data_IF_839216836480
#
_entry.id   IF_839216836480
#
_cell.length_a   1.000
_cell.length_b   1.000
_cell.length_c   1.000
_cell.angle_alpha   90.00
_cell.angle_beta   90.00
_cell.angle_gamma   90.00
#
_symmetry.space_group_name_H-M   'P 1'
#
loop_
_entity.id
_entity.type
_entity.pdbx_description
1 polymer ?
#
# COMPACT_ATOMS: atom_id res chain seq x y z
N UNK A 1 -2.33 3.19 13.44
CA UNK A 1 -2.86 1.95 12.59
C UNK A 1 -2.68 0.75 13.02
N UNK A 2 -2.94 -0.55 12.63
CA UNK A 2 -2.18 -1.72 12.38
C UNK A 2 -2.64 -2.99 12.50
N UNK A 3 -2.69 -3.98 12.46
CA UNK A 3 -3.19 -5.38 12.63
C UNK A 3 -3.72 -5.24 14.33
N UNK A 4 -5.30 -5.65 14.24
CA UNK A 4 -5.64 -6.03 15.92
C UNK A 4 -5.77 -7.47 16.19
N UNK A 5 -4.72 -7.66 17.81
CA UNK A 5 -4.27 -8.63 18.08
C UNK A 5 -5.23 -8.91 19.60
N UNK A 6 -5.43 -9.82 20.09
CA UNK A 6 -6.17 -9.92 21.58
C UNK A 6 -5.37 -10.94 22.15
N UNK A 7 -5.47 -10.69 23.45
CA UNK A 7 -4.57 -11.56 24.65
C UNK A 7 -5.25 -11.76 25.55
N UNK A 8 -5.67 -13.42 25.25
CA UNK A 8 -6.47 -14.29 25.93
C UNK A 8 -5.72 -15.60 25.74
N UNK A 9 -6.41 -16.43 26.74
CA UNK A 9 -5.38 -18.20 27.15
C UNK A 9 -4.19 -18.09 27.04
N UNK A 10 -3.52 -16.94 27.84
CA UNK A 10 -2.42 -16.77 27.44
C UNK A 10 -1.26 -16.84 26.37
N UNK A 11 -1.95 -16.43 25.11
CA UNK A 11 -1.11 -16.43 23.82
C UNK A 11 -2.11 -15.21 22.52
N UNK A 12 -1.56 -14.41 22.49
CA UNK A 12 -1.84 -13.13 21.01
C UNK A 12 -2.70 -13.90 19.89
N UNK A 13 -3.46 -13.94 20.02
CA UNK A 13 -4.74 -13.96 18.30
C UNK A 13 -5.30 -13.21 17.85
N UNK A 14 -5.15 -13.00 16.29
CA UNK A 14 -5.91 -12.18 15.41
C UNK A 14 -7.20 -12.17 15.53
N UNK A 15 -7.73 -10.88 15.41
CA UNK A 15 -9.21 -10.71 14.75
C UNK A 15 -9.73 -11.24 13.76
N UNK A 16 -10.64 -12.11 13.00
CA UNK A 16 -11.12 -12.42 11.56
C UNK A 16 -11.70 -11.01 11.16
N UNK A 17 -11.35 -10.99 10.14
CA UNK A 17 -11.88 -10.31 8.58
C UNK A 17 -13.39 -10.21 8.55
N UNK A 18 -13.72 -11.28 8.69
CA UNK A 18 -15.40 -11.64 7.89
C UNK A 18 -16.36 -11.16 8.75
N UNK A 19 -16.25 -10.94 9.91
CA UNK A 19 -17.13 -10.38 10.98
C UNK A 19 -16.92 -8.82 12.07
N UNK A 20 -15.17 -8.55 11.23
CA UNK A 20 -15.17 -7.27 11.90
C UNK A 20 -15.44 -5.69 11.25
N UNK A 21 -16.30 -4.94 12.05
CA UNK A 21 -16.97 -4.30 11.22
C UNK A 21 -16.61 -3.06 12.05
N UNK A 22 -17.74 -1.93 12.19
CA UNK A 22 -16.75 -0.08 12.07
C UNK A 22 -16.87 -0.41 13.38
N UNK A 23 -17.86 -0.89 14.46
CA UNK A 23 -18.62 -0.98 15.71
C UNK A 23 -17.03 -1.82 16.60
N UNK A 24 -16.76 -2.88 15.89
CA UNK A 24 -15.68 -3.37 16.55
C UNK A 24 -14.27 -2.20 16.64
N UNK A 25 -14.30 -1.88 15.32
CA UNK A 25 -12.83 -1.39 15.44
C UNK A 25 -13.20 0.25 16.11
N UNK A 26 -14.33 0.71 16.67
CA UNK A 26 -14.78 1.65 17.53
C UNK A 26 -14.42 1.35 18.84
N UNK A 27 -14.96 0.26 19.25
CA UNK A 27 -14.69 -0.14 20.65
C UNK A 27 -12.88 -0.50 20.91
N UNK A 28 -11.97 -0.60 19.91
CA UNK A 28 -10.54 -1.09 19.66
C UNK A 28 -9.97 0.49 19.93
N UNK A 29 -10.21 1.82 19.30
CA UNK A 29 -9.73 2.27 18.99
C UNK A 29 -10.51 3.50 20.53
N UNK A 30 -11.62 3.14 20.95
CA UNK A 30 -11.78 3.81 22.10
C UNK A 30 -11.05 3.61 23.33
N UNK A 31 -10.47 1.96 23.40
CA UNK A 31 -10.24 1.45 24.41
C UNK A 31 -8.44 1.89 24.01
N UNK A 32 -8.13 2.28 23.11
CA UNK A 32 -6.72 2.67 22.88
C UNK A 32 -6.93 4.59 23.20
N UNK A 33 -7.73 5.25 23.52
CA UNK A 33 -8.29 6.27 24.07
C UNK A 33 -7.62 7.03 22.78
N UNK A 34 -8.21 6.23 21.28
CA UNK A 34 -8.37 7.55 20.31
C UNK A 34 -10.07 7.96 20.15
N UNK A 35 -10.13 8.67 19.24
CA UNK A 35 -11.31 9.32 19.28
C UNK A 35 -12.16 8.49 18.02
N UNK A 36 -11.35 8.28 17.06
CA UNK A 36 -12.39 8.11 15.51
C UNK A 36 -11.90 6.50 15.30
N UNK A 37 -12.37 5.47 14.76
CA UNK A 37 -11.89 4.71 14.26
C UNK A 37 -12.49 4.22 12.66
N UNK A 38 -11.43 3.81 12.06
CA UNK A 38 -11.93 3.01 10.63
C UNK A 38 -11.75 1.56 10.60
N UNK A 39 -12.05 0.86 10.23
CA UNK A 39 -11.69 -0.66 9.56
C UNK A 39 -11.01 -0.57 8.54
N UNK A 40 -9.85 -1.20 8.41
CA UNK A 40 -8.83 -1.12 7.37
C UNK A 40 -9.20 -2.17 6.48
N UNK A 41 -9.01 -2.49 4.65
CA UNK A 41 -8.95 -3.49 4.24
C UNK A 41 -8.08 -4.32 4.53
N UNK A 42 -8.59 -5.85 4.27
CA UNK A 42 -7.95 -7.20 4.81
C UNK A 42 -6.68 -7.00 3.78
N UNK A 43 -5.41 -7.25 4.26
CA UNK A 43 -4.03 -7.36 3.88
C UNK A 43 -3.32 -6.38 3.35
N UNK A 44 -3.63 -5.37 4.06
CA UNK A 44 -3.09 -4.05 3.94
C UNK A 44 -1.78 -3.60 4.54
N UNK A 45 -1.16 -4.94 5.38
CA UNK A 45 0.01 -5.19 5.44
C UNK A 45 0.51 -6.12 5.63
N UNK A 46 0.29 -6.62 4.16
CA UNK A 46 0.43 -7.77 3.59
C UNK A 46 0.12 -9.21 4.59
N UNK A 47 0.02 -10.96 3.81
CA UNK A 47 -0.19 -11.85 4.58
C UNK A 47 0.35 -12.16 5.69
N UNK A 48 -0.54 -12.49 6.74
CA UNK A 48 0.06 -12.68 8.12
C UNK A 48 0.91 -14.24 7.71
N UNK A 49 2.13 -14.37 8.31
CA UNK A 49 2.85 -15.89 8.63
C UNK A 49 2.40 -16.93 9.33
N UNK A 50 1.35 -16.04 9.93
CA UNK A 50 0.84 -17.05 11.31
C UNK A 50 -0.31 -17.97 10.70
N UNK A 51 -0.64 -19.02 10.85
CA UNK A 51 -1.74 -19.74 10.99
C UNK A 51 -2.83 -20.17 12.28
N UNK A 52 -2.33 -19.63 13.13
CA UNK A 52 -2.35 -19.87 14.83
C UNK A 52 -3.81 -20.05 14.74
N UNK A 53 -4.83 -19.95 15.77
CA UNK A 53 -6.39 -19.56 16.59
C UNK A 53 -6.34 -18.19 16.60
N UNK A 54 -7.20 -18.12 15.90
CA UNK A 54 -7.90 -16.75 15.51
C UNK A 54 -9.74 -16.14 16.52
N UNK A 55 -9.71 -15.33 16.28
CA UNK A 55 -11.28 -14.52 17.29
C UNK A 55 -11.98 -14.50 16.28
N UNK A 56 -13.16 -14.60 16.05
CA UNK A 56 -14.27 -13.53 15.81
C UNK A 56 -14.90 -13.22 16.71
N UNK A 57 -15.08 -12.06 16.28
CA UNK A 57 -15.59 -10.49 17.34
C UNK A 57 -17.14 -10.03 16.84
N UNK A 58 -18.15 -9.78 17.69
CA UNK A 58 -19.05 -8.84 17.08
C UNK A 58 -19.65 -7.95 18.69
N UNK A 59 -18.61 -6.82 18.58
CA UNK A 59 -19.59 -5.44 19.49
C UNK A 59 -20.55 -4.98 19.39
N UNK A 60 -21.28 -4.24 19.94
CA UNK A 60 -22.45 -3.06 19.53
C UNK A 60 -21.75 -1.70 19.85
N UNK A 61 -20.79 -1.54 19.83
CA UNK A 61 -19.71 -0.27 19.60
C UNK A 61 -19.84 0.57 21.18
N UNK A 62 -20.71 0.27 22.11
CA UNK A 62 -20.59 0.96 23.44
C UNK A 62 -19.37 0.49 24.69
N UNK A 63 -18.94 -1.06 24.21
CA UNK A 63 -18.19 -2.01 24.95
C UNK A 63 -16.99 -1.20 25.44
N UNK A 64 -16.56 -1.20 26.57
CA UNK A 64 -15.40 -1.27 27.58
C UNK A 64 -14.35 -1.52 26.92
N UNK A 65 -13.91 -2.84 26.63
CA UNK A 65 -13.05 -3.57 26.45
C UNK A 65 -13.73 -4.35 25.42
N UNK A 66 -12.73 -4.47 24.25
CA UNK A 66 -12.81 -5.54 22.89
C UNK A 66 -13.34 -7.30 23.48
N UNK A 67 -12.67 -7.46 24.74
CA UNK A 67 -13.18 -8.52 24.86
C UNK A 67 -14.12 -8.71 25.63
N UNK A 68 -15.31 -7.95 26.32
CA UNK A 68 -16.39 -7.29 26.80
C UNK A 68 -17.50 -7.78 25.36
N UNK A 69 -17.13 -7.38 24.21
CA UNK A 69 -18.12 -8.24 23.17
C UNK A 69 -17.98 -9.74 22.40
N UNK A 70 -19.42 -10.11 22.17
CA UNK A 70 -19.57 -11.39 21.75
C UNK A 70 -18.43 -11.53 21.07
N UNK A 71 -17.62 -12.73 21.67
CA UNK A 71 -16.92 -13.43 20.80
C UNK A 71 -16.56 -14.96 20.85
N UNK A 72 -15.68 -15.86 19.66
CA UNK A 72 -15.37 -17.12 19.89
C UNK A 72 -14.11 -17.41 19.81
N UNK A 73 -13.61 -18.22 19.91
CA UNK A 73 -12.12 -18.72 19.05
C UNK A 73 -12.71 -19.51 18.05
N UNK A 74 -11.35 -19.96 17.27
CA UNK A 74 -11.76 -21.10 16.07
C UNK A 74 -10.59 -20.61 15.17
N UNK A 75 -10.62 -20.93 14.08
CA UNK A 75 -9.61 -20.22 13.10
C UNK A 75 -10.78 -19.56 11.56
N UNK A 76 -10.32 -18.38 11.40
CA UNK A 76 -10.70 -17.64 10.08
C UNK A 76 -11.31 -18.51 9.11
N UNK A 77 -11.83 -18.32 8.21
CA UNK A 77 -11.95 -19.03 6.57
C UNK A 77 -10.68 -18.82 6.32
N UNK A 78 -10.19 -17.67 6.33
CA UNK A 78 -9.36 -17.06 5.42
C UNK A 78 -7.85 -17.02 6.47
N UNK A 79 -6.70 -16.99 5.81
CA UNK A 79 -5.35 -16.37 6.78
C UNK A 79 -5.01 -14.79 6.76
N UNK A 80 -6.64 -14.03 6.92
CA UNK A 80 -6.72 -12.87 7.06
C UNK A 80 -6.85 -12.17 8.68
N UNK A 81 -6.37 -11.00 8.70
CA UNK A 81 -6.40 -10.57 9.98
C UNK A 81 -7.13 -9.03 9.82
N UNK A 82 -8.02 -8.51 10.92
CA UNK A 82 -8.71 -7.11 10.90
C UNK A 82 -7.91 -6.54 11.36
N UNK A 83 -7.77 -5.18 10.65
CA UNK A 83 -6.88 -4.06 10.15
C UNK A 83 -7.78 -2.62 11.10
N UNK A 84 -6.68 -1.76 11.89
CA UNK A 84 -7.90 -0.75 11.86
C UNK A 84 -7.06 0.91 12.15
N UNK A 85 -7.62 1.86 11.49
CA UNK A 85 -7.07 2.80 11.77
C UNK A 85 -7.64 3.67 12.86
N UNK A 86 -6.77 4.33 14.00
CA UNK A 86 -7.42 4.62 15.40
C UNK A 86 -6.86 6.62 15.44
N UNK A 87 -8.06 7.45 14.97
CA UNK A 87 -7.84 8.65 14.76
C UNK A 87 -7.65 9.72 15.59
N UNK A 88 -6.95 10.68 15.80
CA UNK A 88 -7.01 11.66 16.85
C UNK A 88 -8.10 12.31 16.32
N UNK A 89 -8.44 13.39 17.12
CA UNK A 89 -9.28 14.31 16.63
C UNK A 89 -9.50 15.30 15.28
N UNK A 90 -8.05 15.77 15.04
CA UNK A 90 -7.30 17.16 14.06
C UNK A 90 -7.09 15.68 12.62
N UNK A 91 -7.27 15.01 12.78
CA UNK A 91 -6.66 14.48 11.10
C UNK A 91 -8.18 14.60 10.12
N UNK A 92 -7.25 15.49 9.01
CA UNK A 92 -8.31 15.26 8.08
C UNK A 92 -8.14 14.18 7.00
N UNK A 93 -9.70 13.97 6.42
CA UNK A 93 -9.71 12.77 5.43
C UNK A 93 -9.23 12.48 4.28
N UNK A 94 -8.03 13.36 4.41
CA UNK A 94 -7.44 13.60 2.71
C UNK A 94 -6.87 12.30 2.47
N UNK A 95 -7.21 11.99 0.78
CA UNK A 95 -7.03 11.08 0.23
C UNK A 95 -5.81 11.78 -1.06
N UNK A 96 -4.02 11.42 -0.43
CA UNK A 96 -3.55 11.55 -1.73
C UNK A 96 -2.63 10.70 -2.28
N UNK A 97 -2.41 11.15 -3.59
CA UNK A 97 -1.47 9.78 -4.54
C UNK A 97 -0.57 10.65 -5.16
N UNK A 98 0.63 10.81 -5.16
CA UNK A 98 2.14 11.96 -5.16
C UNK A 98 3.37 10.77 -5.21
N UNK A 99 4.07 11.29 -5.84
CA UNK A 99 5.91 10.68 -5.97
C UNK A 99 6.70 11.04 -4.86
N UNK A 100 7.05 10.18 -4.00
CA UNK A 100 7.85 10.37 -3.03
C UNK A 100 9.26 11.89 -3.37
N UNK A 101 9.55 11.73 -4.28
CA UNK A 101 10.66 12.84 -4.82
C UNK A 101 9.79 13.59 -6.19
N UNK A 102 11.00 14.25 -6.39
CA UNK A 102 10.72 15.28 -7.67
C UNK A 102 10.08 14.77 -9.21
N UNK A 103 10.97 13.98 -9.40
CA UNK A 103 11.35 12.93 -10.86
C UNK A 103 11.59 11.69 -10.76
N UNK A 104 11.08 11.12 -9.77
CA UNK A 104 11.43 9.07 -9.90
C UNK A 104 11.36 9.11 -8.48
N UNK A 105 10.62 8.13 -7.92
CA UNK A 105 10.53 7.63 -6.69
C UNK A 105 9.02 6.59 -6.66
N UNK A 106 8.87 6.13 -5.60
CA UNK A 106 7.99 5.51 -4.71
C UNK A 106 6.82 6.47 -5.18
N UNK A 107 5.59 5.68 -5.90
CA UNK A 107 3.93 6.22 -5.45
C UNK A 107 3.44 6.02 -4.50
N UNK A 108 3.09 6.96 -3.51
CA UNK A 108 2.89 7.31 -2.33
C UNK A 108 1.41 7.47 -2.46
N UNK A 109 0.70 7.15 -1.39
CA UNK A 109 -0.83 7.39 -0.91
C UNK A 109 -0.61 7.73 0.38
N UNK A 110 -1.47 8.71 1.10
CA UNK A 110 -1.80 9.41 1.99
C UNK A 110 -2.95 9.20 2.37
N UNK A 111 -3.44 8.56 3.45
CA UNK A 111 -4.83 8.85 3.53
C UNK A 111 -5.32 8.42 5.64
N UNK A 112 -5.99 9.11 5.82
CA UNK A 112 -6.40 9.41 7.22
C UNK A 112 -5.08 10.25 8.06
N UNK A 113 -4.07 10.40 7.24
CA UNK A 113 -2.66 11.28 7.76
C UNK A 113 -1.52 10.21 7.65
N UNK A 114 -2.09 8.92 6.86
CA UNK A 114 -0.92 7.99 7.03
C UNK A 114 -0.24 7.52 5.59
N UNK A 115 0.75 7.97 5.57
CA UNK A 115 1.79 7.29 4.18
C UNK A 115 1.78 6.07 3.89
N UNK A 116 1.29 5.55 2.93
CA UNK A 116 1.48 4.44 2.31
C UNK A 116 2.10 4.07 1.16
N UNK A 117 1.91 2.88 0.29
CA UNK A 117 2.21 3.00 -1.36
C UNK A 117 1.18 2.13 -2.06
N UNK A 118 1.07 2.53 -3.09
CA UNK A 118 0.60 1.49 -4.34
C UNK A 118 1.45 0.03 -4.34
N UNK A 119 0.41 -1.01 -4.88
CA UNK A 119 1.05 -2.33 -5.07
C UNK A 119 1.06 -2.02 -6.39
N UNK A 120 2.51 -2.76 -6.74
CA UNK A 120 3.34 -2.64 -7.83
C UNK A 120 2.78 -3.79 -8.76
N UNK A 121 1.88 -4.37 -8.04
CA UNK A 121 0.97 -6.21 -9.08
C UNK A 121 -0.03 -4.93 -9.74
N UNK A 122 -0.06 -5.37 -11.04
CA UNK A 122 -0.61 -4.58 -12.24
C UNK A 122 -0.18 -2.90 -12.65
N UNK A 123 0.68 -2.43 -11.87
CA UNK A 123 1.05 -0.99 -12.20
C UNK A 123 1.93 -1.31 -13.19
N UNK A 124 1.89 -0.61 -14.67
CA UNK A 124 2.39 -0.43 -15.71
C UNK A 124 3.18 1.04 -16.35
N UNK A 125 3.42 1.32 -17.47
CA UNK A 125 3.96 2.32 -18.89
C UNK A 125 2.66 3.58 -18.47
N UNK A 126 1.31 2.85 -18.32
CA UNK A 126 -0.05 3.96 -18.64
C UNK A 126 0.58 4.79 -17.47
N UNK A 127 0.28 3.86 -16.61
CA UNK A 127 0.00 4.49 -15.09
C UNK A 127 1.17 5.46 -14.52
N UNK A 128 2.53 5.11 -14.69
CA UNK A 128 3.66 5.59 -14.58
C UNK A 128 3.05 7.31 -15.90
N UNK A 129 2.71 7.00 -16.98
CA UNK A 129 2.63 8.55 -17.28
C UNK A 129 1.53 9.17 -17.39
N UNK A 130 0.75 8.52 -16.56
CA UNK A 130 -0.61 9.16 -15.85
C UNK A 130 0.28 10.41 -14.73
N UNK A 131 0.59 9.44 -13.68
CA UNK A 131 0.94 10.51 -12.47
C UNK A 131 1.99 11.22 -12.97
N UNK A 132 3.03 10.89 -13.86
CA UNK A 132 4.14 12.13 -14.12
C UNK A 132 3.09 12.89 -15.15
N UNK A 133 2.62 12.90 -15.78
CA UNK A 133 1.60 13.79 -16.46
C UNK A 133 1.28 15.23 -15.57
N UNK A 134 0.84 14.58 -14.70
CA UNK A 134 -0.36 15.18 -13.73
C UNK A 134 0.64 16.39 -12.92
N UNK A 135 1.83 15.56 -12.75
CA UNK A 135 2.79 16.39 -11.71
C UNK A 135 4.26 17.43 -13.10
N UNK A 136 3.58 17.55 -14.48
CA UNK A 136 4.04 18.16 -15.14
C UNK A 136 5.25 17.57 -15.77
N UNK A 137 5.49 16.43 -15.95
CA UNK A 137 5.80 15.94 -16.89
C UNK A 137 5.27 15.15 -18.48
N UNK A 138 6.02 15.17 -19.20
CA UNK A 138 5.96 15.10 -20.91
C UNK A 138 5.10 13.41 -20.64
N UNK A 139 5.76 12.32 -19.98
CA UNK A 139 5.89 11.04 -20.10
C UNK A 139 6.65 10.71 -18.43
N UNK A 140 6.00 9.04 -18.86
CA UNK A 140 6.77 8.13 -17.44
C UNK A 140 7.04 7.13 -17.83
N UNK A 141 7.47 5.98 -17.00
CA UNK A 141 7.90 4.75 -17.09
C UNK A 141 8.00 4.06 -15.48
N UNK A 142 7.54 2.90 -15.34
CA UNK A 142 7.58 2.25 -14.39
C UNK A 142 9.02 1.99 -13.83
N UNK A 143 9.49 2.08 -12.64
CA UNK A 143 10.64 1.23 -12.33
C UNK A 143 10.46 0.34 -11.47
N UNK A 144 11.31 -0.85 -11.57
CA UNK A 144 11.06 -1.96 -9.88
C UNK A 144 12.13 -1.60 -8.83
N UNK A 145 11.35 -1.22 -7.77
CA UNK A 145 12.13 -1.04 -6.37
C UNK A 145 12.88 -2.14 -5.61
N UNK A 146 14.00 -2.32 -5.65
CA UNK A 146 14.96 -3.67 -4.76
C UNK A 146 14.03 -3.31 -3.11
N UNK A 147 13.29 -2.26 -3.35
CA UNK A 147 12.86 -2.43 -1.59
C UNK A 147 11.37 -3.08 -1.29
N UNK A 148 11.68 -4.03 -0.49
CA UNK A 148 10.50 -4.76 -0.21
C UNK A 148 9.73 -3.97 1.09
N UNK A 149 8.24 -3.96 0.90
CA UNK A 149 7.58 -2.93 1.67
C UNK A 149 7.93 -3.72 3.36
N UNK A 150 8.11 -3.12 4.24
CA UNK A 150 8.29 -3.49 5.90
C UNK A 150 6.95 -3.58 5.80
N UNK A 151 6.60 -4.71 6.99
CA UNK A 151 5.56 -5.16 7.45
C UNK A 151 4.33 -3.44 8.30
N UNK A 152 5.35 -2.62 8.24
CA UNK A 152 4.46 -0.94 8.90
C UNK A 152 4.21 -0.65 7.45
N UNK A 153 4.73 -0.13 6.40
CA UNK A 153 4.02 0.43 5.35
C UNK A 153 3.10 -0.49 5.01
N UNK A 154 1.68 0.45 5.01
CA UNK A 154 0.53 -0.35 4.42
C UNK A 154 0.33 0.12 3.02
N UNK A 155 -0.21 -1.04 2.00
CA UNK A 155 -0.70 -1.23 0.85
C UNK A 155 -2.17 -0.18 0.87
N UNK A 156 -2.11 1.20 0.27
CA UNK A 156 -3.51 1.48 -0.09
C UNK A 156 -4.69 1.39 -1.48
N UNK A 157 -3.48 1.15 -2.27
CA UNK A 157 -4.34 0.97 -3.57
C UNK A 157 -3.46 -0.71 -4.13
N UNK A 158 -4.28 -1.07 -5.10
CA UNK A 158 -4.35 -1.84 -5.90
C UNK A 158 -3.94 -1.89 -6.96
N UNK A 159 -4.19 -2.52 -8.13
CA UNK A 159 -4.57 -2.91 -9.69
C UNK A 159 -5.21 -1.45 -10.44
N UNK A 160 -3.82 -0.48 -10.01
CA UNK A 160 -4.16 0.73 -10.43
C UNK A 160 -4.16 0.39 -12.33
N UNK A 161 -5.22 0.69 -13.08
CA UNK A 161 -5.56 0.66 -14.60
C UNK A 161 -5.81 1.94 -14.94
N UNK A 162 -4.95 2.47 -15.57
CA UNK A 162 -4.99 3.82 -16.53
C UNK A 162 -5.19 3.14 -17.90
N UNK A 163 -5.50 3.87 -18.77
CA UNK A 163 -5.34 4.16 -20.01
C UNK A 163 -4.26 4.83 -20.76
N UNK A 164 -3.14 5.38 -19.87
CA UNK A 164 -2.39 6.66 -20.57
C UNK A 164 -2.87 8.04 -21.02
N UNK A 165 -3.91 8.21 -21.18
CA UNK A 165 -4.16 9.42 -20.84
C UNK A 165 -5.14 10.28 -20.52
N UNK A 166 -5.50 9.67 -19.41
CA UNK A 166 -6.14 10.29 -18.07
C UNK A 166 -5.48 11.78 -17.75
N UNK A 167 -6.13 13.18 -16.90
CA UNK A 167 -5.43 13.61 -17.47
C UNK A 167 -5.27 13.79 -15.69
N UNK A 168 -5.61 12.58 -14.58
CA UNK A 168 -4.90 12.88 -13.29
C UNK A 168 -5.15 11.17 -12.47
N UNK A 169 -4.44 10.79 -11.99
CA UNK A 169 -4.47 9.37 -11.44
C UNK A 169 -5.79 8.84 -11.18
N UNK A 170 -5.81 9.97 -10.58
CA UNK A 170 -7.67 9.93 -9.81
C UNK A 170 -8.67 9.82 -10.67
N UNK A 171 -8.71 10.04 -11.72
CA UNK A 171 -9.32 9.32 -12.92
C UNK A 171 -8.91 8.09 -13.39
N UNK A 172 -8.07 7.17 -12.93
CA UNK A 172 -7.95 5.56 -13.78
C UNK A 172 -8.98 5.46 -12.65
N UNK A 173 -9.02 3.99 -12.65
CA UNK A 173 -9.57 2.87 -12.41
C UNK A 173 -8.68 2.46 -11.19
N UNK A 174 -9.07 2.42 -9.79
CA UNK A 174 -7.81 1.61 -8.88
C UNK A 174 -8.71 0.70 -7.66
N UNK A 175 -7.83 -0.15 -7.12
CA UNK A 175 -9.05 -1.02 -5.62
C UNK A 175 -8.18 -0.35 -4.49
N UNK A 176 -9.10 -0.18 -3.33
CA UNK A 176 -9.09 -0.11 -2.13
C UNK A 176 -9.14 -1.05 -1.10
N UNK A 177 -9.65 -2.15 -2.26
CA UNK A 177 -9.81 -3.82 -0.90
C UNK A 177 -8.42 -4.57 -1.68
N UNK A 178 -7.96 -5.42 -0.30
CA UNK A 178 -6.81 -5.70 -0.72
C UNK A 178 -6.66 -7.20 -0.92
N UNK A 179 -7.49 -7.67 -0.32
CA UNK A 179 -7.79 -9.16 -0.10
C UNK A 179 -7.22 -10.44 -0.24
N UNK A 180 -7.01 -9.94 -1.80
CA UNK A 180 -6.08 -10.50 -2.57
C UNK A 180 -5.45 -10.40 -3.70
N UNK A 181 -5.15 -9.35 -3.74
CA UNK A 181 -4.71 -8.77 -4.91
C UNK A 181 -3.37 -8.61 -5.42
N UNK A 182 -2.60 -8.07 -4.05
CA UNK A 182 -1.06 -8.23 -4.03
C UNK A 182 -0.05 -9.55 -3.53
N UNK A 183 0.43 -9.88 -4.56
CA UNK A 183 1.54 -11.17 -4.50
C UNK A 183 2.50 -10.90 -3.11
N UNK A 184 2.13 -11.90 -2.48
CA UNK A 184 3.52 -12.15 -1.07
C UNK A 184 4.78 -11.44 -0.88
N UNK A 185 5.37 -11.04 -2.29
CA UNK A 185 6.58 -10.38 -1.91
C UNK A 185 6.19 -8.98 -2.65
N UNK A 186 5.73 -8.47 -1.89
CA UNK A 186 5.46 -6.87 -2.57
C UNK A 186 6.57 -5.79 -2.38
N UNK A 187 6.13 -5.13 -3.81
CA UNK A 187 7.41 -4.09 -3.68
C UNK A 187 6.01 -3.20 -3.85
N UNK A 188 6.76 -1.73 -3.53
CA UNK A 188 6.02 -0.34 -4.15
C UNK A 188 5.59 -0.20 -5.49
N UNK A 189 5.01 0.26 -5.96
CA UNK A 189 5.14 0.20 -7.13
C UNK A 189 5.93 2.22 -7.47
N UNK A 190 6.69 2.08 -8.25
CA UNK A 190 7.60 3.09 -8.80
C UNK A 190 7.75 3.71 -10.45
N UNK A 191 7.99 5.14 -10.22
CA UNK A 191 7.91 5.82 -11.71
C UNK A 191 9.46 6.21 -11.54
N UNK A 192 9.98 6.84 -12.97
CA UNK A 192 10.75 8.24 -13.58
C UNK A 192 9.90 8.71 -14.39
N UNK A 193 10.02 9.85 -14.59
CA UNK A 193 9.50 11.01 -14.94
C UNK A 193 10.43 12.03 -15.95
N UNK A 194 10.35 12.19 -17.28
CA UNK A 194 10.91 12.29 -18.34
C UNK A 194 10.33 13.86 -18.94
N UNK A 195 10.69 14.66 -19.58
CA UNK A 195 10.32 15.78 -20.82
C UNK A 195 11.16 15.79 -22.10
N UNK A 196 11.98 14.74 -22.29
CA UNK A 196 13.23 14.57 -23.44
C UNK A 196 12.45 13.26 -23.99
N UNK A 197 14.13 12.47 -24.60
CA UNK A 197 14.20 11.41 -25.18
C UNK A 197 13.46 9.93 -24.20
N UNK A 198 13.30 10.28 -22.99
CA UNK A 198 12.85 9.55 -22.45
C UNK A 198 14.34 8.68 -21.50
N UNK A 199 14.11 7.04 -21.16
CA UNK A 199 15.55 6.30 -20.93
C UNK A 199 15.99 5.94 -21.85
N UNK A 200 17.23 5.72 -21.76
CA UNK A 200 18.35 4.85 -22.96
C UNK A 200 18.90 4.37 -22.03
N UNK A 201 19.61 2.74 -22.63
CA UNK A 201 20.57 2.15 -22.13
C UNK A 201 21.66 1.33 -23.46
N UNK A 202 22.87 1.85 -22.66
CA UNK A 202 23.93 1.04 -23.59
C UNK A 202 24.75 0.93 -22.84
N UNK A 203 25.88 -0.33 -23.87
CA UNK A 203 27.47 -0.75 -23.02
C UNK A 203 28.44 -0.43 -23.49
N UNK A 204 29.33 0.36 -22.56
CA UNK A 204 30.20 1.31 -22.35
C UNK A 204 31.43 0.03 -21.70
N UNK A 205 32.69 0.11 -22.95
CA UNK A 205 34.15 -0.26 -22.66
C UNK A 205 34.18 -1.65 -22.89
N UNK A 206 33.62 -2.47 -23.70
CA UNK A 206 33.37 -3.70 -24.22
C UNK A 206 34.19 -3.39 -25.61
N UNK A 207 34.73 -4.51 -25.85
CA UNK A 207 35.05 -4.86 -26.93
C UNK A 207 33.79 -5.80 -28.09
N UNK A 208 32.98 -5.93 -28.03
CA UNK A 208 32.21 -6.64 -28.15
C UNK A 208 30.56 -5.70 -28.17
N UNK A 209 29.89 -5.28 -29.26
CA UNK A 209 28.51 -4.71 -28.85
C UNK A 209 27.56 -5.00 -27.18
N UNK A 210 27.66 -6.30 -27.12
CA UNK A 210 27.50 -6.96 -26.06
C UNK A 210 27.90 -7.00 -24.44
N UNK A 211 29.20 -6.20 -24.77
CA UNK A 211 29.76 -6.19 -23.61
C UNK A 211 30.34 -4.82 -23.29
N UNK A 212 30.21 -4.47 -21.99
CA UNK A 212 30.04 -3.44 -21.33
C UNK A 212 29.79 -3.10 -20.07
N UNK A 213 30.12 -2.11 -19.38
CA UNK A 213 28.85 -1.14 -18.30
C UNK A 213 28.14 -0.79 -18.87
N UNK A 214 27.08 -1.08 -18.24
CA UNK A 214 25.15 -0.53 -18.52
C UNK A 214 25.13 0.81 -18.13
N UNK A 215 25.61 1.85 -19.08
CA UNK A 215 25.31 3.00 -18.71
C UNK A 215 23.50 3.81 -19.23
N UNK A 216 22.73 4.40 -18.29
CA UNK A 216 21.75 4.72 -18.76
C UNK A 216 21.52 6.30 -18.88
N UNK A 217 20.64 6.67 -19.79
CA UNK A 217 20.40 8.14 -19.84
C UNK A 217 19.30 8.25 -19.71
N UNK A 218 19.03 9.65 -18.62
CA UNK A 218 17.77 9.96 -18.47
C UNK A 218 17.19 11.71 -19.52
N UNK A 219 16.86 11.67 -20.43
CA UNK A 219 16.71 12.91 -21.36
C UNK A 219 17.85 13.04 -22.07
N UNK A 220 18.75 12.54 -22.68
CA UNK A 220 19.72 11.83 -23.32
C UNK A 220 21.08 12.72 -22.51
N UNK A 221 21.25 13.04 -20.66
CA UNK A 221 22.08 12.59 -20.04
C UNK A 221 22.07 11.24 -19.54
N UNK A 222 23.73 10.72 -19.48
CA UNK A 222 24.43 9.50 -19.74
C UNK A 222 24.79 9.49 -18.14
N UNK A 223 24.58 8.95 -16.85
CA UNK A 223 25.43 8.48 -16.53
C UNK A 223 25.02 7.12 -15.40
N UNK A 224 26.38 6.48 -14.18
CA UNK A 224 26.00 5.67 -13.79
C UNK A 224 25.39 5.48 -12.27
N UNK A 225 24.47 6.73 -11.94
CA UNK A 225 24.02 6.93 -11.07
C UNK A 225 23.15 7.59 -10.86
N UNK A 226 21.98 7.57 -11.69
CA UNK A 226 20.76 8.81 -12.11
C UNK A 226 19.15 8.45 -11.53
#
# INVERSE_FOLDING_TARGET
MGRVEVYQGRQWTNLCTSKFEQEDATVVCRQLGYARARVLSSGIFGRSPYSGFTTDISCQGNENDILDCPHTIGKCKYSEYASVVCIKHNVTDDFQIYIDDVNSGEVRVSQYGIRGTVCQDGWDDNDAKVICHQNGYLNGQTFGTLKLLSQIDPIWLSNVECLGDEASIYDCSFSMNLTTQCSSNVQPAGVICYNGTGMDIRLVGGNLPSQGRVEVARDGVWGDNL
#
